data_IF_637239436311
#
_entry.id   IF_637239436311
#
_cell.length_a   1.000
_cell.length_b   1.000
_cell.length_c   1.000
_cell.angle_alpha   90.00
_cell.angle_beta   90.00
_cell.angle_gamma   90.00
#
_symmetry.space_group_name_H-M   'P 1'
#
loop_
_entity.id
_entity.type
_entity.pdbx_description
1 polymer ?
#
# COMPACT_ATOMS: atom_id res chain seq x y z
N UNK A 1 -10.29 -10.44 7.74
CA UNK A 1 -9.67 -9.43 7.97
C UNK A 1 -10.79 -8.52 8.26
N UNK A 2 -11.14 -7.48 8.62
CA UNK A 2 -12.22 -6.17 8.87
C UNK A 2 -12.01 -5.65 7.74
N UNK A 3 -13.14 -5.28 6.81
CA UNK A 3 -13.20 -4.04 5.90
C UNK A 3 -12.75 -2.96 6.03
N UNK A 4 -12.16 -2.56 4.96
CA UNK A 4 -11.50 -0.89 4.78
C UNK A 4 -11.64 -0.37 3.45
N UNK A 5 -12.73 0.59 3.48
CA UNK A 5 -12.54 1.05 2.59
C UNK A 5 -11.35 2.10 1.80
N UNK A 6 -10.84 2.33 2.74
CA UNK A 6 -9.52 3.31 2.23
C UNK A 6 -7.91 2.48 1.99
N UNK A 7 -8.35 1.05 2.03
CA UNK A 7 -7.64 -0.20 1.45
C UNK A 7 -8.14 -0.92 0.18
N UNK A 8 -7.31 -1.30 -0.65
CA UNK A 8 -7.44 -2.32 -1.25
C UNK A 8 -7.98 -3.40 -0.71
N UNK A 9 -8.80 -4.42 -1.24
CA UNK A 9 -8.90 -5.48 -0.78
C UNK A 9 -8.30 -6.83 -1.66
N UNK A 10 -7.33 -6.20 -1.91
CA UNK A 10 -6.01 -7.82 -2.38
C UNK A 10 -5.11 -7.88 -1.00
N UNK A 11 -4.72 -9.12 -1.00
CA UNK A 11 -3.63 -9.72 -0.01
C UNK A 11 -2.57 -9.04 -0.20
N UNK A 12 -1.90 -9.06 -1.33
CA UNK A 12 -0.27 -8.48 -1.60
C UNK A 12 -0.88 -6.98 -2.21
N UNK A 13 -0.35 -5.88 -2.37
CA UNK A 13 0.05 -4.61 -2.83
C UNK A 13 0.98 -4.47 -3.37
N UNK A 14 1.54 -4.64 -4.59
CA UNK A 14 3.08 -3.50 -4.81
C UNK A 14 2.85 -2.10 -4.98
N UNK A 15 3.60 -1.15 -4.45
CA UNK A 15 3.93 0.05 -4.81
C UNK A 15 4.73 0.72 -5.14
N UNK A 16 4.70 1.48 -5.87
CA UNK A 16 5.46 1.77 -7.18
C UNK A 16 6.00 3.42 -7.19
N UNK A 17 6.89 3.54 -7.46
CA UNK A 17 7.51 5.09 -7.15
C UNK A 17 7.59 5.60 -8.74
N UNK A 18 7.02 6.55 -8.76
CA UNK A 18 6.73 7.46 -10.36
C UNK A 18 7.20 9.06 -9.84
N UNK A 19 7.89 9.92 -10.11
CA UNK A 19 8.22 11.04 -10.09
C UNK A 19 7.10 12.09 -10.49
N UNK A 20 6.19 11.83 -11.08
CA UNK A 20 4.91 12.34 -11.66
C UNK A 20 3.61 11.42 -11.72
N UNK A 21 2.72 11.11 -10.20
CA UNK A 21 2.27 10.41 -10.38
C UNK A 21 0.64 10.11 -11.16
N UNK A 22 -0.01 11.65 -11.45
CA UNK A 22 -1.12 11.65 -12.16
C UNK A 22 -0.54 11.36 -13.27
N UNK A 23 0.46 11.94 -13.96
CA UNK A 23 0.77 11.12 -15.38
C UNK A 23 0.94 9.67 -15.52
N UNK A 24 1.74 9.50 -14.68
CA UNK A 24 1.66 7.47 -14.30
C UNK A 24 0.78 7.32 -14.29
N UNK A 25 -0.22 7.56 -13.63
CA UNK A 25 -1.83 6.28 -13.41
C UNK A 25 -2.40 6.87 -14.68
N UNK A 26 -2.70 8.03 -15.06
CA UNK A 26 -3.07 8.57 -16.37
C UNK A 26 -2.42 7.19 -17.79
N UNK A 27 -1.10 7.30 -17.63
CA UNK A 27 -0.51 6.31 -18.35
C UNK A 27 -1.08 5.11 -18.72
N UNK A 28 -0.93 4.41 -17.32
CA UNK A 28 -0.96 3.09 -16.86
C UNK A 28 -2.35 2.75 -17.01
N UNK A 29 -3.62 3.52 -16.29
CA UNK A 29 -5.05 3.28 -17.52
C UNK A 29 -5.07 3.10 -18.79
N UNK A 30 -4.45 4.08 -19.59
CA UNK A 30 -4.80 3.96 -20.83
C UNK A 30 -3.80 2.93 -21.48
N UNK A 31 -2.59 2.55 -21.15
CA UNK A 31 -1.81 1.85 -21.60
C UNK A 31 -2.44 0.22 -21.53
N UNK A 32 -2.56 0.05 -19.95
CA UNK A 32 -2.65 -1.44 -19.51
C UNK A 32 -4.24 -1.93 -19.12
N UNK A 33 -5.05 -0.64 -19.21
CA UNK A 33 -6.18 -0.89 -18.84
C UNK A 33 -6.66 -1.06 -17.28
N UNK A 34 -5.46 -0.20 -16.57
CA UNK A 34 -6.24 -0.24 -14.71
C UNK A 34 -7.59 0.87 -14.70
N UNK A 35 -7.70 0.83 -13.65
CA UNK A 35 -8.54 1.89 -13.49
C UNK A 35 -8.49 2.63 -12.24
N UNK A 36 -8.90 3.74 -12.05
CA UNK A 36 -8.42 4.28 -10.54
C UNK A 36 -9.52 4.20 -9.69
N UNK A 37 -8.81 4.02 -7.98
CA UNK A 37 -10.24 3.49 -7.04
C UNK A 37 -9.82 4.43 -6.00
N UNK A 38 -8.83 5.01 -5.60
CA UNK A 38 -8.57 6.41 -4.75
C UNK A 38 -7.42 7.07 -4.85
N UNK A 39 -7.68 8.27 -4.93
CA UNK A 39 -6.63 9.06 -4.77
C UNK A 39 -6.55 9.93 -3.62
N UNK A 40 -5.27 10.38 -3.30
CA UNK A 40 -4.62 10.94 -2.19
C UNK A 40 -3.77 12.09 -2.73
N UNK A 41 -4.33 13.58 -2.93
CA UNK A 41 -4.02 14.36 -3.32
C UNK A 41 -2.97 14.57 -4.86
N UNK A 42 -2.05 15.42 -5.32
CA UNK A 42 -1.37 14.43 -6.01
C UNK A 42 0.14 13.27 -6.08
N UNK A 43 -0.01 12.76 -4.68
CA UNK A 43 0.97 12.04 -4.83
C UNK A 43 1.22 11.13 -4.52
N UNK A 44 -0.23 10.36 -4.62
CA UNK A 44 -0.66 8.71 -4.28
C UNK A 44 -1.87 8.50 -5.21
N UNK A 45 -1.94 7.48 -5.56
CA UNK A 45 -2.93 7.01 -6.63
C UNK A 45 -3.24 5.27 -6.17
N UNK A 46 -4.45 4.94 -5.80
CA UNK A 46 -4.76 2.96 -5.78
C UNK A 46 -5.08 3.06 -6.98
N UNK A 47 -4.74 1.55 -7.97
CA UNK A 47 -4.78 1.30 -9.55
C UNK A 47 -5.78 0.00 -8.97
N UNK A 48 -6.79 0.01 -9.40
CA UNK A 48 -7.29 -1.99 -9.77
C UNK A 48 -6.78 -2.31 -11.11
N UNK A 49 -5.92 -3.35 -10.97
CA UNK A 49 -5.82 -4.25 -11.66
C UNK A 49 -6.50 -5.57 -11.68
N UNK A 50 -7.25 -5.63 -12.86
CA UNK A 50 -8.27 -6.62 -13.17
C UNK A 50 -9.03 -6.62 -12.09
N UNK A 51 -9.39 -7.96 -11.93
CA UNK A 51 -10.24 -8.67 -10.88
C UNK A 51 -9.76 -9.24 -9.55
N UNK A 52 -9.98 -8.14 -8.35
CA UNK A 52 -8.98 -8.49 -7.15
C UNK A 52 -7.53 -8.08 -7.01
N UNK A 53 -6.96 -7.15 -8.25
CA UNK A 53 -5.68 -6.61 -7.98
C UNK A 53 -5.57 -4.82 -7.79
N UNK A 54 -4.37 -5.05 -6.97
CA UNK A 54 -4.36 -3.62 -6.84
C UNK A 54 -3.03 -3.13 -6.89
N UNK A 55 -2.38 -1.89 -7.39
CA UNK A 55 -1.31 -1.52 -7.06
C UNK A 55 -1.34 -0.28 -6.54
N UNK A 56 -0.44 0.29 -5.77
CA UNK A 56 -0.21 1.67 -5.58
C UNK A 56 1.03 2.64 -6.42
N UNK A 57 0.20 3.47 -6.84
CA UNK A 57 1.44 5.00 -7.44
C UNK A 57 1.83 5.77 -6.83
N UNK A 58 3.01 5.97 -6.56
CA UNK A 58 3.28 6.86 -4.92
C UNK A 58 4.17 7.72 -5.49
N UNK A 59 4.69 9.19 -5.12
CA UNK A 59 5.87 9.86 -5.69
C UNK A 59 7.17 9.42 -5.44
N UNK A 60 8.00 9.22 -5.89
CA UNK A 60 9.75 9.09 -5.62
C UNK A 60 10.42 8.51 -6.72
N UNK A 61 11.48 8.18 -6.92
CA UNK A 61 12.55 8.09 -7.90
C UNK A 61 12.50 6.32 -8.36
N UNK A 62 12.61 6.02 -9.34
CA UNK A 62 11.84 4.66 -9.85
C UNK A 62 12.90 3.88 -9.40
N UNK A 63 12.94 3.22 -8.84
CA UNK A 63 14.01 1.84 -8.51
C UNK A 63 14.35 1.98 -6.94
N UNK A 64 15.17 1.08 -6.53
CA UNK A 64 15.97 1.11 -5.28
C UNK A 64 14.97 1.03 -3.82
N UNK A 65 15.08 1.65 -3.38
CA UNK A 65 14.51 1.80 -1.62
C UNK A 65 13.16 2.44 -1.77
N UNK A 66 12.82 3.00 -3.26
CA UNK A 66 11.20 3.94 -3.22
C UNK A 66 10.29 2.57 -3.42
N UNK A 67 10.49 1.64 -3.76
CA UNK A 67 9.53 0.50 -4.00
C UNK A 67 9.79 -0.50 -2.67
N UNK A 68 8.13 -0.68 -2.54
CA UNK A 68 8.05 -2.15 -1.33
C UNK A 68 6.62 -2.68 -2.04
N UNK A 69 6.43 -3.86 -1.32
CA UNK A 69 5.56 -4.79 -1.37
C UNK A 69 4.53 -4.80 -0.07
N UNK A 70 3.23 -4.55 -0.31
CA UNK A 70 2.60 -4.70 0.95
C UNK A 70 1.66 -5.67 0.92
N UNK A 71 1.45 -6.22 2.05
CA UNK A 71 0.20 -7.38 2.40
C UNK A 71 -0.16 -7.21 3.60
N UNK A 72 -1.30 -7.20 3.31
CA UNK A 72 -2.54 -7.57 3.98
C UNK A 72 -2.59 -8.63 5.38
N UNK A 73 -2.52 -8.46 6.74
CA UNK A 73 -2.40 -9.75 7.42
C UNK A 73 -3.26 -9.71 8.59
N UNK A 74 -3.74 -10.58 9.35
CA UNK A 74 -4.46 -10.52 10.47
C UNK A 74 -4.23 -10.13 11.68
N UNK A 75 -3.08 -10.11 11.82
CA UNK A 75 -2.41 -9.59 13.31
C UNK A 75 -1.24 -9.43 13.20
N UNK A 76 -0.59 -7.68 13.16
CA UNK A 76 0.82 -7.55 12.32
C UNK A 76 1.72 -7.45 13.65
N UNK A 77 1.13 -7.31 14.74
CA UNK A 77 2.16 -7.40 15.53
C UNK A 77 2.70 -8.99 15.85
N UNK A 78 2.04 -10.12 15.85
CA UNK A 78 2.41 -11.30 16.00
C UNK A 78 3.21 -11.37 14.73
N UNK A 79 2.75 -11.46 13.29
CA UNK A 79 3.67 -10.96 12.26
C UNK A 79 5.06 -10.54 12.24
N UNK A 80 4.98 -9.60 12.45
CA UNK A 80 6.32 -8.61 13.18
C UNK A 80 7.13 -9.60 14.42
N UNK A 81 6.82 -9.91 15.62
CA UNK A 81 7.61 -10.75 16.43
C UNK A 81 8.41 -11.60 15.55
N UNK A 82 7.44 -12.38 14.65
CA UNK A 82 7.84 -13.58 13.92
C UNK A 82 8.63 -13.24 13.00
N UNK A 83 8.94 -11.95 12.04
CA UNK A 83 10.21 -11.84 11.28
C UNK A 83 11.43 -11.50 12.34
N UNK A 84 10.90 -10.44 13.34
CA UNK A 84 12.41 -9.94 14.40
C UNK A 84 12.64 -11.35 14.47
N UNK A 85 12.01 -12.58 15.53
CA UNK A 85 12.62 -13.87 15.62
C UNK A 85 13.24 -14.04 14.52
N UNK A 86 12.85 -14.56 13.45
CA UNK A 86 13.72 -14.71 12.10
C UNK A 86 14.78 -14.30 11.68
N UNK A 87 15.32 -13.16 12.45
CA UNK A 87 16.34 -12.20 12.27
C UNK A 87 16.18 -11.40 10.91
N UNK A 88 15.08 -10.78 10.61
CA UNK A 88 14.69 -10.23 9.24
C UNK A 88 15.06 -8.40 10.01
N UNK A 89 15.69 -7.76 8.84
CA UNK A 89 15.74 -6.52 9.69
C UNK A 89 14.39 -5.22 9.00
N UNK A 90 14.02 -4.95 11.02
CA UNK A 90 12.92 -4.47 11.03
C UNK A 90 13.28 -2.78 10.47
N UNK A 91 12.91 -2.13 9.84
CA UNK A 91 12.97 -0.48 8.86
C UNK A 91 11.77 0.16 10.13
N UNK A 92 10.54 -0.30 10.43
CA UNK A 92 9.88 0.39 10.92
C UNK A 92 9.11 -0.33 12.26
N UNK A 93 9.00 -0.29 12.99
CA UNK A 93 8.09 -1.09 14.14
C UNK A 93 6.60 -0.60 14.18
N UNK A 94 5.62 -2.17 14.52
CA UNK A 94 4.08 -1.56 14.39
C UNK A 94 4.00 -0.17 14.84
N UNK A 95 3.07 0.45 13.68
CA UNK A 95 2.69 2.14 13.56
C UNK A 95 1.03 1.93 13.68
N UNK A 96 0.26 3.03 14.17
CA UNK A 96 -1.02 3.14 13.27
C UNK A 96 -1.50 4.74 13.07
N UNK A 97 -1.73 4.35 11.94
CA UNK A 97 -2.26 5.39 10.65
C UNK A 97 -3.35 5.84 11.07
N UNK A 98 -3.81 7.23 10.30
CA UNK A 98 -5.79 7.70 10.27
C UNK A 98 -5.96 6.83 9.47
N UNK A 99 -5.73 6.43 8.54
CA UNK A 99 -6.72 5.53 7.66
C UNK A 99 -7.16 4.28 8.36
N UNK A 100 -6.89 4.04 9.00
CA UNK A 100 -7.28 2.80 9.71
C UNK A 100 -6.59 0.92 10.33
N UNK A 101 -5.34 1.20 10.00
CA UNK A 101 -4.10 0.49 9.36
C UNK A 101 -3.09 0.66 10.36
N UNK A 102 -2.53 -0.28 10.59
CA UNK A 102 -1.56 -0.64 11.64
C UNK A 102 -0.39 -1.17 10.79
N UNK A 103 0.82 -0.95 10.39
CA UNK A 103 1.56 -1.29 9.65
C UNK A 103 2.96 -1.01 10.47
N UNK A 104 3.79 -2.29 9.76
CA UNK A 104 5.68 -2.46 10.30
C UNK A 104 6.20 -2.56 8.47
N UNK A 105 7.62 -2.00 8.45
CA UNK A 105 8.36 -2.11 7.09
C UNK A 105 9.24 -3.05 7.91
N UNK A 106 9.85 -4.18 7.15
CA UNK A 106 10.88 -4.88 7.20
C UNK A 106 11.75 -5.11 5.72
N UNK A 107 12.61 -5.49 5.85
CA UNK A 107 13.55 -5.75 4.96
C UNK A 107 14.31 -7.14 4.89
N UNK A 108 14.19 -7.77 4.02
CA UNK A 108 14.48 -9.41 3.88
C UNK A 108 15.68 -9.91 3.43
N UNK A 109 16.81 -10.69 3.52
CA UNK A 109 17.97 -10.80 3.35
C UNK A 109 18.61 -10.62 1.99
N UNK A 110 17.54 -10.47 1.11
CA UNK A 110 18.18 -10.05 -0.44
C UNK A 110 18.16 -8.19 -0.13
N UNK A 111 17.38 -7.54 0.47
CA UNK A 111 17.04 -6.42 0.60
C UNK A 111 16.26 -5.90 0.01
N UNK A 112 14.94 -6.82 -0.20
CA UNK A 112 13.49 -6.05 -0.87
C UNK A 112 13.06 -5.57 0.56
N UNK A 113 11.87 -4.88 0.20
CA UNK A 113 11.43 -4.14 1.44
C UNK A 113 9.97 -4.30 1.36
N UNK A 114 9.16 -4.99 2.46
CA UNK A 114 8.04 -5.11 2.62
C UNK A 114 7.25 -4.09 3.68
N UNK A 115 6.21 -4.11 3.41
CA UNK A 115 5.17 -3.65 4.26
C UNK A 115 4.18 -4.30 4.82
N UNK A 116 3.86 -5.01 6.37
CA UNK A 116 2.59 -5.42 6.51
C UNK A 116 1.56 -4.81 7.19
N UNK A 117 0.42 -5.03 6.92
CA UNK A 117 -0.60 -4.18 7.28
C UNK A 117 -1.71 -4.69 7.90
N UNK A 118 -2.31 -4.35 8.88
CA UNK A 118 -3.42 -5.17 9.83
C UNK A 118 -4.76 -3.69 9.80
N UNK A 119 -5.69 -4.00 9.05
CA UNK A 119 -6.72 -3.11 9.38
C UNK A 119 -7.20 -3.46 10.64
N UNK A 120 -7.47 -2.13 11.44
CA UNK A 120 -7.88 -2.01 12.93
C UNK A 120 -8.95 -1.51 12.80
N UNK A 121 -10.01 -0.81 11.68
CA UNK A 121 -11.17 -0.19 11.59
C UNK A 121 -11.17 0.03 10.12
N UNK A 122 -12.97 0.42 9.70
CA UNK A 122 -12.66 0.73 8.47
C UNK A 122 -12.89 2.47 8.60
N UNK A 123 -12.00 2.85 7.97
CA UNK A 123 -12.24 4.36 7.99
C UNK A 123 -12.36 5.07 6.83
N UNK A 124 -13.30 6.04 6.96
CA UNK A 124 -13.91 6.51 5.28
C UNK A 124 -12.72 7.82 5.06
N UNK A 125 -12.45 7.61 4.11
CA UNK A 125 -11.39 8.13 3.43
C UNK A 125 -11.14 9.83 3.13
N UNK A 126 -12.43 10.49 3.05
CA UNK A 126 -12.86 11.59 3.53
C UNK A 126 -11.72 12.11 5.07
N UNK A 127 -11.69 11.09 6.02
CA UNK A 127 -11.04 11.50 7.13
C UNK A 127 -9.65 12.25 7.40
N UNK A 128 -8.86 10.94 6.14
CA UNK A 128 -7.58 11.64 5.40
C UNK A 128 -7.62 12.20 4.67
N UNK A 129 -7.86 12.80 3.79
CA UNK A 129 -7.73 13.21 2.44
C UNK A 129 -7.70 12.46 1.57
N UNK A 130 -8.48 11.30 1.34
CA UNK A 130 -8.90 10.12 0.21
C UNK A 130 -10.00 10.71 -0.12
N UNK A 131 -10.13 10.39 -1.45
CA UNK A 131 -11.27 10.87 -2.45
C UNK A 131 -10.98 9.54 -3.41
N UNK A 132 -12.47 8.62 -2.80
CA UNK A 132 -13.19 7.39 -3.57
C UNK A 132 -13.44 7.84 -5.08
N UNK A 133 -12.75 7.57 -5.81
CA UNK A 133 -13.12 7.33 -7.43
C UNK A 133 -14.88 7.10 -7.38
N UNK A 134 -15.08 7.67 -8.12
CA UNK A 134 -16.98 7.13 -8.33
C UNK A 134 -16.66 6.16 -10.21
N UNK A 135 -17.43 4.79 -9.97
CA UNK A 135 -17.30 3.77 -10.78
C UNK A 135 -19.06 4.25 -11.79
#
# INVERSE_FOLDING_TARGET
>A
MLPNRSMPNSLVIPTLAYPDVPTAADWLCAAFGFTPRLRIGGHRIQLNVGDGGCIVVTRGEPGGADHSVMVRVADVNAHHAQAKAAGAKILASPQDFPYGERQYSVSDPAGHVWTFSQTLRDSDPAEWGGILAEN
#
